data_IF_263099000445
#
_entry.id   IF_263099000445
#
_cell.length_a   1.000
_cell.length_b   1.000
_cell.length_c   1.000
_cell.angle_alpha   90.00
_cell.angle_beta   90.00
_cell.angle_gamma   90.00
#
_symmetry.space_group_name_H-M   'P 1'
#
loop_
_entity.id
_entity.type
_entity.pdbx_description
1 polymer ?
#
# COMPACT_ATOMS: atom_id res chain seq x y z
N UNK A 1 72.39 23.44 -37.45
CA UNK A 1 73.52 22.79 -37.38
C UNK A 1 73.38 22.58 -35.51
N UNK A 2 73.51 21.84 -35.36
CA UNK A 2 73.79 20.35 -35.87
C UNK A 2 72.60 18.90 -34.24
N UNK A 3 72.43 18.11 -35.21
CA UNK A 3 71.81 16.77 -34.46
C UNK A 3 73.03 15.94 -33.65
N UNK A 4 72.96 14.83 -33.14
CA UNK A 4 71.77 13.51 -32.80
C UNK A 4 72.29 13.26 -31.47
N UNK A 5 71.00 12.23 -31.02
CA UNK A 5 71.48 11.00 -30.42
C UNK A 5 71.15 11.06 -28.90
N UNK A 6 70.48 9.96 -27.75
CA UNK A 6 70.21 8.74 -28.17
C UNK A 6 69.27 8.30 -27.70
N UNK A 7 68.33 7.50 -27.98
CA UNK A 7 67.67 5.67 -27.68
C UNK A 7 67.91 5.44 -25.94
N UNK A 8 66.12 5.88 -25.25
CA UNK A 8 66.42 4.93 -24.05
C UNK A 8 65.35 4.09 -24.52
N UNK A 9 64.90 3.30 -24.85
CA UNK A 9 64.08 2.50 -24.55
C UNK A 9 63.61 1.85 -23.29
N UNK A 10 62.59 2.85 -22.62
CA UNK A 10 61.96 1.88 -21.47
C UNK A 10 60.82 1.28 -21.73
N UNK A 11 61.31 -0.23 -21.97
CA UNK A 11 60.72 -1.10 -21.79
C UNK A 11 59.38 -1.52 -21.16
N UNK A 12 57.75 -1.29 -21.99
CA UNK A 12 56.71 -1.20 -21.14
C UNK A 12 56.92 -2.58 -19.61
N UNK A 13 56.20 -1.76 -18.54
CA UNK A 13 55.87 -2.60 -17.80
C UNK A 13 54.58 -3.63 -18.01
N UNK A 14 55.17 -4.54 -18.10
CA UNK A 14 53.88 -5.82 -18.49
C UNK A 14 53.31 -6.25 -17.11
N UNK A 15 52.11 -5.27 -16.42
CA UNK A 15 51.49 -5.72 -15.42
C UNK A 15 50.36 -6.25 -16.13
N UNK A 16 50.32 -7.18 -17.01
CA UNK A 16 48.99 -7.83 -16.83
C UNK A 16 48.99 -8.91 -15.21
N UNK A 17 48.94 -7.90 -14.53
CA UNK A 17 48.35 -8.82 -13.19
C UNK A 17 47.51 -9.24 -13.44
N UNK A 18 47.43 -10.73 -12.98
CA UNK A 18 46.45 -12.02 -12.76
C UNK A 18 45.50 -11.43 -12.21
N UNK A 19 44.28 -11.42 -13.01
CA UNK A 19 42.89 -10.99 -12.40
C UNK A 19 42.09 -12.28 -11.84
N UNK A 20 43.00 -13.00 -11.53
CA UNK A 20 42.39 -14.74 -11.40
C UNK A 20 41.76 -15.35 -10.01
N UNK A 21 41.71 -14.15 -9.10
CA UNK A 21 40.77 -14.10 -8.31
C UNK A 21 40.20 -12.71 -7.93
N UNK A 22 39.49 -12.16 -8.93
CA UNK A 22 38.60 -11.13 -8.51
C UNK A 22 37.26 -11.36 -7.85
N UNK A 23 37.11 -12.01 -6.67
CA UNK A 23 36.07 -12.48 -6.36
C UNK A 23 35.27 -11.14 -6.04
N UNK A 24 34.04 -10.96 -6.84
CA UNK A 24 33.46 -9.94 -7.05
C UNK A 24 32.17 -10.56 -5.64
N UNK A 25 32.53 -9.30 -4.83
CA UNK A 25 31.47 -9.58 -3.80
C UNK A 25 30.49 -8.61 -3.87
N UNK A 26 28.98 -9.18 -3.84
CA UNK A 26 28.19 -8.38 -4.22
C UNK A 26 27.28 -8.09 -2.58
N UNK A 27 25.78 -7.28 -2.75
CA UNK A 27 25.75 -7.25 -1.69
C UNK A 27 24.77 -8.32 -1.30
N UNK A 28 24.49 -9.72 -1.87
CA UNK A 28 23.84 -11.08 -1.88
C UNK A 28 24.99 -11.92 -0.83
N UNK A 29 26.26 -11.76 -1.40
CA UNK A 29 27.48 -12.14 -0.49
C UNK A 29 27.20 -11.48 0.82
N UNK A 30 27.46 -10.43 1.03
CA UNK A 30 27.26 -9.76 2.27
C UNK A 30 26.13 -10.03 3.19
N UNK A 31 24.73 -10.06 2.72
CA UNK A 31 23.90 -10.50 3.44
C UNK A 31 24.24 -12.21 3.43
N UNK A 32 24.55 -13.26 2.92
CA UNK A 32 24.61 -14.55 3.39
C UNK A 32 25.53 -15.12 4.24
N UNK A 33 26.59 -14.39 3.93
CA UNK A 33 27.80 -14.46 4.63
C UNK A 33 27.87 -14.21 5.89
N UNK A 34 27.62 -12.67 6.39
CA UNK A 34 27.52 -11.95 7.28
C UNK A 34 27.12 -11.27 7.92
N UNK A 35 26.02 -10.08 7.20
CA UNK A 35 24.61 -9.68 8.28
C UNK A 35 23.65 -10.86 8.59
N UNK A 36 23.21 -12.13 7.89
CA UNK A 36 21.63 -13.05 8.11
C UNK A 36 22.69 -14.09 9.15
N UNK A 37 23.83 -14.18 9.47
CA UNK A 37 24.61 -14.94 10.64
C UNK A 37 24.63 -14.21 12.10
N UNK A 38 24.63 -12.97 11.81
CA UNK A 38 24.33 -12.10 12.98
C UNK A 38 22.79 -11.48 13.52
N UNK A 39 21.60 -12.79 12.71
CA UNK A 39 20.31 -12.68 13.34
C UNK A 39 20.23 -13.66 13.86
N UNK A 40 21.13 -14.97 14.15
CA UNK A 40 21.16 -15.92 14.82
C UNK A 40 22.17 -16.54 15.96
N UNK A 41 22.98 -15.40 16.00
CA UNK A 41 24.17 -15.81 17.09
C UNK A 41 23.90 -15.04 18.65
N UNK A 42 24.38 -15.56 19.50
CA UNK A 42 24.28 -14.91 20.50
C UNK A 42 25.68 -13.89 21.52
N UNK A 43 26.51 -14.01 20.10
CA UNK A 43 27.98 -13.27 20.62
C UNK A 43 27.84 -12.11 20.26
N UNK A 44 26.85 -11.18 19.43
CA UNK A 44 27.03 -9.84 19.10
C UNK A 44 25.39 -9.44 20.09
N UNK A 45 26.23 -8.11 20.37
CA UNK A 45 24.62 -7.42 21.44
C UNK A 45 24.43 -6.69 20.33
N UNK A 46 22.49 -6.95 20.40
CA UNK A 46 21.67 -6.77 19.48
C UNK A 46 21.96 -5.60 18.76
N UNK A 47 22.18 -4.00 19.50
CA UNK A 47 22.12 -2.94 19.25
C UNK A 47 23.03 -3.00 18.17
N UNK A 48 24.33 -3.51 18.24
CA UNK A 48 25.06 -3.28 17.06
C UNK A 48 24.86 -3.78 15.91
N UNK A 49 23.77 -4.92 15.52
CA UNK A 49 23.36 -5.23 14.47
C UNK A 49 22.69 -4.10 13.92
N UNK A 50 21.80 -3.54 14.24
CA UNK A 50 21.21 -2.89 13.46
C UNK A 50 21.63 -1.50 13.43
N UNK A 51 23.10 -0.93 14.17
CA UNK A 51 23.68 -0.19 13.55
C UNK A 51 25.01 -0.71 12.40
N UNK A 52 25.65 -1.50 12.29
CA UNK A 52 25.84 -2.39 10.89
C UNK A 52 25.38 -2.14 9.84
N UNK A 53 24.16 -2.92 10.25
CA UNK A 53 23.27 -2.60 8.90
C UNK A 53 22.96 -1.52 8.18
N UNK A 54 22.51 -0.06 9.50
CA UNK A 54 22.05 0.73 9.00
C UNK A 54 23.24 1.98 8.11
N UNK A 55 24.28 1.29 8.71
CA UNK A 55 26.07 2.09 8.07
C UNK A 55 26.13 1.21 6.88
N UNK A 56 25.96 0.19 6.73
CA UNK A 56 26.35 -0.49 5.58
C UNK A 56 24.93 0.16 4.48
N UNK A 57 24.21 0.21 4.71
CA UNK A 57 22.74 1.35 3.57
C UNK A 57 23.55 2.44 3.44
N UNK A 58 23.91 2.98 4.59
CA UNK A 58 24.22 4.46 4.81
C UNK A 58 25.31 4.37 3.44
N UNK A 59 26.48 3.90 3.69
CA UNK A 59 27.53 3.82 2.93
C UNK A 59 26.95 3.13 1.66
N UNK A 60 26.32 2.51 1.28
CA UNK A 60 25.56 2.08 -0.35
C UNK A 60 24.94 3.15 -1.05
N UNK A 61 24.73 3.98 0.00
CA UNK A 61 23.58 5.30 -0.65
C UNK A 61 24.76 6.06 -1.34
N UNK A 62 25.25 6.64 -0.51
CA UNK A 62 27.07 7.60 -0.07
C UNK A 62 27.50 6.87 -1.34
N UNK A 63 27.88 5.98 -1.87
CA UNK A 63 28.66 5.68 -2.96
C UNK A 63 27.66 5.59 -4.15
N UNK A 64 26.85 5.93 -4.51
CA UNK A 64 25.47 5.86 -5.06
C UNK A 64 25.24 4.37 -5.88
N UNK A 65 25.34 3.52 -5.26
CA UNK A 65 25.35 2.15 -5.21
C UNK A 65 23.47 1.62 -4.88
N UNK A 66 22.88 1.35 -5.67
CA UNK A 66 21.63 1.29 -4.96
C UNK A 66 21.43 0.01 -4.20
N UNK A 67 20.31 0.04 -2.71
CA UNK A 67 20.59 -0.95 -2.01
C UNK A 67 19.27 -1.99 -2.23
N UNK A 68 19.94 -3.19 -2.12
CA UNK A 68 19.14 -4.30 -2.47
C UNK A 68 17.65 -4.38 -1.59
N UNK A 69 16.79 -4.49 -2.17
CA UNK A 69 15.51 -4.52 -0.92
C UNK A 69 15.32 -5.35 0.14
N UNK A 70 16.03 -6.72 -0.06
CA UNK A 70 16.28 -7.41 1.55
C UNK A 70 16.92 -7.10 2.42
N UNK A 71 17.60 -6.21 1.89
CA UNK A 71 18.64 -5.24 3.25
C UNK A 71 17.52 -4.38 4.24
N UNK A 72 16.77 -3.63 3.12
CA UNK A 72 15.51 -3.05 3.98
C UNK A 72 14.86 -4.06 4.81
N UNK A 73 14.16 -5.51 4.31
CA UNK A 73 13.65 -6.30 4.72
C UNK A 73 14.14 -6.73 6.50
N UNK A 74 15.30 -7.43 6.36
CA UNK A 74 16.42 -7.25 7.30
C UNK A 74 16.60 -6.41 8.58
N UNK A 75 16.34 -5.18 7.73
CA UNK A 75 16.32 -3.69 9.25
C UNK A 75 15.02 -4.58 9.75
N UNK A 76 13.80 -4.12 8.71
CA UNK A 76 12.03 -4.51 9.23
C UNK A 76 12.27 -5.26 10.17
N UNK A 77 12.96 -6.23 10.39
CA UNK A 77 12.49 -7.97 10.40
C UNK A 77 13.10 -7.64 12.01
N UNK A 78 14.06 -7.76 11.70
CA UNK A 78 15.11 -7.64 13.43
C UNK A 78 14.93 -6.55 13.90
N UNK A 79 13.98 -5.46 13.78
CA UNK A 79 13.78 -4.07 14.75
C UNK A 79 12.56 -5.06 15.24
N UNK A 80 11.32 -5.75 14.68
CA UNK A 80 10.09 -6.03 14.74
C UNK A 80 10.87 -7.20 15.87
N UNK A 81 11.35 -8.42 15.58
CA UNK A 81 12.10 -8.89 16.51
C UNK A 81 12.70 -8.81 17.70
N UNK A 82 12.91 -7.55 18.32
CA UNK A 82 13.56 -6.72 18.93
C UNK A 82 12.41 -6.04 19.76
N UNK A 83 11.34 -5.46 19.82
CA UNK A 83 10.16 -4.97 20.06
C UNK A 83 10.95 -3.44 19.93
N UNK A 84 12.03 -3.20 18.95
CA UNK A 84 12.13 -1.78 18.51
C UNK A 84 11.39 -1.03 17.72
N UNK A 85 10.55 -0.82 18.04
CA UNK A 85 9.57 0.18 17.57
C UNK A 85 9.34 1.30 17.09
N UNK A 86 10.03 2.05 18.00
CA UNK A 86 10.37 3.44 17.89
C UNK A 86 11.49 3.63 16.90
N UNK A 87 12.17 3.30 16.69
CA UNK A 87 13.59 3.27 16.18
C UNK A 87 13.05 2.67 14.46
N UNK A 88 12.36 1.58 14.49
CA UNK A 88 10.94 1.46 13.43
C UNK A 88 10.38 1.87 12.83
N UNK A 89 9.96 2.86 13.55
CA UNK A 89 8.98 4.36 13.65
C UNK A 89 9.76 5.30 12.31
N UNK A 90 10.51 5.79 13.10
CA UNK A 90 11.89 6.93 12.82
C UNK A 90 12.06 6.52 11.83
N UNK A 91 12.93 5.22 11.15
CA UNK A 91 13.35 4.91 10.24
C UNK A 91 12.59 5.19 8.63
N UNK A 92 11.30 4.98 9.31
CA UNK A 92 9.90 4.78 8.58
C UNK A 92 9.89 6.23 7.62
N UNK A 93 9.57 7.00 9.00
CA UNK A 93 9.68 8.25 8.75
C UNK A 93 9.87 9.10 7.67
N UNK A 94 11.52 8.63 8.31
CA UNK A 94 12.50 9.45 7.69
C UNK A 94 13.33 8.86 6.16
N UNK A 95 12.52 7.80 5.87
CA UNK A 95 12.75 7.37 4.56
C UNK A 95 13.85 7.09 4.41
N UNK A 96 14.46 6.42 5.57
CA UNK A 96 16.14 5.76 5.31
C UNK A 96 15.86 4.24 5.23
N UNK A 97 14.63 3.98 5.16
CA UNK A 97 14.58 2.48 4.59
C UNK A 97 13.50 3.18 3.25
N UNK A 98 13.44 2.92 2.25
CA UNK A 98 13.48 2.56 0.97
C UNK A 98 11.26 2.52 0.56
N UNK A 99 10.71 3.53 0.02
CA UNK A 99 9.46 3.25 0.14
C UNK A 99 9.49 1.97 -1.14
N UNK A 100 8.58 0.66 -0.76
CA UNK A 100 8.42 0.38 -2.02
C UNK A 100 6.88 -0.76 -1.45
N UNK A 101 6.39 -1.55 -2.39
CA UNK A 101 5.02 -2.00 -2.60
C UNK A 101 5.31 -3.52 -1.17
N UNK A 102 6.38 -4.26 -1.84
CA UNK A 102 6.78 -5.51 -1.10
C UNK A 102 7.09 -5.10 0.35
N UNK A 103 7.40 -3.99 0.80
CA UNK A 103 7.98 -3.52 1.98
C UNK A 103 6.36 -3.31 2.91
N UNK A 104 5.74 -2.52 2.31
CA UNK A 104 4.22 -2.28 2.55
C UNK A 104 3.53 -3.52 3.19
N UNK A 105 3.51 -4.59 2.06
CA UNK A 105 2.90 -5.88 2.28
C UNK A 105 3.77 -6.32 3.76
N UNK A 106 5.11 -6.26 3.59
CA UNK A 106 5.36 -6.87 5.19
C UNK A 106 5.11 -6.16 6.32
N UNK A 107 4.73 -5.07 6.40
CA UNK A 107 4.69 -4.14 7.27
C UNK A 107 2.80 -4.21 7.45
N UNK A 108 2.22 -4.36 6.41
CA UNK A 108 0.65 -5.16 6.91
C UNK A 108 0.89 -6.40 7.38
N UNK A 109 1.67 -7.33 7.09
CA UNK A 109 1.50 -8.60 7.79
C UNK A 109 2.31 -8.57 9.50
N UNK A 110 2.87 -7.47 9.70
CA UNK A 110 2.96 -7.83 10.90
C UNK A 110 2.19 -6.47 11.93
N UNK A 111 1.17 -6.26 11.69
CA UNK A 111 0.17 -5.21 11.95
C UNK A 111 -0.23 -6.16 13.29
N UNK A 112 -0.26 -7.77 13.54
CA UNK A 112 -0.96 -7.97 14.90
C UNK A 112 0.44 -7.68 15.79
N UNK A 113 1.41 -7.38 15.45
CA UNK A 113 3.00 -7.80 16.27
C UNK A 113 3.04 -5.79 16.53
N UNK A 114 2.62 -5.07 16.14
CA UNK A 114 2.99 -3.79 15.90
C UNK A 114 1.91 -2.93 15.26
N UNK A 115 0.71 -2.74 16.10
CA UNK A 115 -0.26 -2.16 14.97
C UNK A 115 -0.36 -0.91 14.70
N UNK A 116 0.66 0.01 14.87
CA UNK A 116 0.88 1.45 14.02
C UNK A 116 1.52 0.78 12.62
N UNK A 117 1.98 -0.33 12.34
CA UNK A 117 2.51 -0.73 11.33
C UNK A 117 1.65 -0.32 9.49
N UNK A 118 0.67 -0.75 10.25
CA UNK A 118 -0.91 -0.86 8.99
C UNK A 118 -1.14 0.78 8.71
N UNK A 119 -0.65 1.76 9.49
CA UNK A 119 -0.82 3.04 8.74
C UNK A 119 0.44 3.10 8.42
N UNK A 120 1.52 2.98 8.55
CA UNK A 120 3.07 3.18 8.55
C UNK A 120 3.11 2.73 6.43
N UNK A 121 2.37 1.26 6.68
CA UNK A 121 2.15 0.66 5.47
C UNK A 121 1.35 1.34 4.18
N UNK A 122 -0.11 2.25 4.84
CA UNK A 122 -0.64 2.93 3.93
C UNK A 122 0.10 4.41 3.41
N UNK A 123 0.91 5.30 4.58
CA UNK A 123 1.57 6.00 4.04
C UNK A 123 2.63 5.55 3.12
N UNK A 124 3.40 4.37 3.58
CA UNK A 124 4.31 4.40 2.49
C UNK A 124 3.90 3.83 0.95
N UNK A 125 2.60 3.94 0.69
CA UNK A 125 1.63 3.20 -0.56
C UNK A 125 1.51 4.39 -1.07
N UNK A 126 0.80 5.26 -0.02
CA UNK A 126 0.44 6.60 -0.66
C UNK A 126 1.52 7.58 -1.01
N UNK A 127 3.40 7.54 -0.70
CA UNK A 127 4.29 8.07 -1.17
C UNK A 127 4.26 7.65 -2.36
N UNK A 128 4.04 6.47 -2.47
CA UNK A 128 4.79 5.92 -3.85
C UNK A 128 4.09 6.22 -5.29
N UNK A 129 2.69 7.01 -5.09
CA UNK A 129 2.02 7.73 -5.88
C UNK A 129 1.39 6.36 -6.95
N UNK A 130 2.32 5.09 -7.15
CA UNK A 130 1.37 4.26 -7.78
C UNK A 130 0.91 3.36 -7.94
N UNK A 131 0.38 3.26 -6.34
CA UNK A 131 -0.05 2.08 -5.40
C UNK A 131 -1.72 2.13 -4.65
N UNK A 132 -2.29 2.77 -6.05
CA UNK A 132 -3.78 3.36 -5.62
C UNK A 132 -4.80 2.38 -5.42
N UNK A 133 -4.40 0.53 -6.02
CA UNK A 133 -5.34 -0.54 -6.17
C UNK A 133 -5.16 -1.16 -5.11
N UNK A 134 -3.30 -1.31 -4.63
CA UNK A 134 -3.13 -1.81 -3.34
C UNK A 134 -3.77 -0.86 -2.04
N UNK A 135 -3.65 0.44 -1.80
CA UNK A 135 -4.53 1.22 -0.43
C UNK A 135 -5.80 0.85 -0.87
N UNK A 136 -6.34 0.79 -1.88
CA UNK A 136 -8.28 0.27 -1.61
C UNK A 136 -7.99 -1.40 -1.80
N UNK A 137 -7.78 -1.74 -1.73
CA UNK A 137 -7.74 -3.41 -1.26
C UNK A 137 -7.34 -3.53 -0.07
N UNK A 138 -6.05 -2.66 1.11
CA UNK A 138 -5.86 -3.10 1.92
C UNK A 138 -7.47 -2.50 2.90
N UNK A 139 -7.82 -0.85 2.31
CA UNK A 139 -9.25 -0.65 3.26
C UNK A 139 -10.18 -1.28 2.74
N UNK A 140 -10.35 -1.80 1.64
CA UNK A 140 -11.91 -2.99 1.58
C UNK A 140 -11.76 -3.81 2.75
N UNK A 141 -10.39 -5.14 2.83
CA UNK A 141 -9.81 -5.62 3.39
C UNK A 141 -10.40 -5.49 4.93
N UNK A 142 -10.21 -4.29 5.71
CA UNK A 142 -10.56 -4.10 6.74
C UNK A 142 -11.77 -3.43 6.80
N UNK A 143 -12.99 -3.82 6.02
CA UNK A 143 -14.39 -3.06 6.08
C UNK A 143 -14.54 -1.68 5.96
N UNK A 144 -12.97 -0.73 5.88
CA UNK A 144 -12.87 0.87 5.60
C UNK A 144 -13.65 1.09 4.52
N UNK A 145 -15.13 0.72 3.86
CA UNK A 145 -15.22 0.91 2.91
C UNK A 145 -15.41 2.41 2.55
N UNK A 146 -16.07 3.22 3.35
CA UNK A 146 -16.20 4.83 3.48
C UNK A 146 -15.03 5.54 2.71
N UNK A 147 -14.39 5.14 3.56
CA UNK A 147 -12.29 5.30 3.95
C UNK A 147 -12.07 5.19 1.90
N UNK A 148 -12.29 3.86 1.86
CA UNK A 148 -12.20 3.79 0.45
C UNK A 148 -12.72 4.75 -0.49
N UNK A 149 -13.96 4.51 -1.05
CA UNK A 149 -14.91 5.34 -1.63
C UNK A 149 -14.19 6.88 -1.53
N UNK A 150 -14.02 7.93 -0.43
CA UNK A 150 -13.31 9.03 -0.55
C UNK A 150 -12.01 8.87 -1.32
N UNK A 151 -11.01 8.40 -0.82
CA UNK A 151 -9.80 7.85 -1.32
C UNK A 151 -9.81 7.85 -3.05
N UNK A 152 -10.60 6.88 -3.28
CA UNK A 152 -10.92 6.33 -4.69
C UNK A 152 -11.46 8.06 -5.59
N UNK A 153 -12.33 8.81 -4.71
CA UNK A 153 -12.70 10.51 -5.29
C UNK A 153 -11.52 11.40 -5.53
N UNK A 154 -10.50 10.95 -4.11
CA UNK A 154 -9.61 12.24 -4.32
C UNK A 154 -8.18 12.16 -5.41
N UNK A 155 -8.28 10.57 -5.60
CA UNK A 155 -7.51 10.77 -6.75
C UNK A 155 -7.78 10.19 -7.96
N UNK A 156 -9.23 10.84 -8.19
CA UNK A 156 -9.76 10.54 -9.44
C UNK A 156 -10.05 9.14 -10.05
N UNK A 157 -9.72 8.05 -9.65
CA UNK A 157 -10.59 6.92 -9.99
C UNK A 157 -11.25 6.30 -10.26
N UNK A 158 -12.93 7.39 -10.01
CA UNK A 158 -13.72 6.68 -9.43
C UNK A 158 -14.46 5.63 -11.18
N UNK A 159 -13.84 6.39 -12.13
CA UNK A 159 -14.46 5.52 -13.23
C UNK A 159 -13.55 4.45 -13.50
N UNK A 160 -12.88 4.10 -12.62
CA UNK A 160 -11.46 2.64 -12.94
C UNK A 160 -12.06 1.36 -12.05
N UNK A 161 -12.50 2.20 -11.20
CA UNK A 161 -13.00 0.81 -9.69
C UNK A 161 -14.10 -0.20 -10.23
N UNK A 162 -13.43 -1.37 -9.47
CA UNK A 162 -14.95 -2.43 -9.52
C UNK A 162 -16.14 -1.46 -8.85
N UNK A 163 -16.98 -1.39 -9.16
CA UNK A 163 -18.23 -1.60 -8.15
C UNK A 163 -18.57 -2.75 -7.50
N UNK A 164 -18.45 -3.71 -8.03
CA UNK A 164 -18.43 -5.17 -7.51
C UNK A 164 -17.69 -5.14 -6.14
N UNK A 165 -16.56 -5.12 -6.17
CA UNK A 165 -15.45 -5.22 -5.01
C UNK A 165 -15.80 -3.88 -3.71
N UNK A 166 -16.71 -3.60 -3.83
CA UNK A 166 -17.23 -2.46 -2.87
C UNK A 166 -18.55 -3.25 -2.65
N UNK A 167 -19.38 -3.18 -3.33
CA UNK A 167 -20.44 -4.01 -3.18
C UNK A 167 -20.79 -5.42 -2.52
N UNK A 168 -19.80 -5.91 -2.65
CA UNK A 168 -19.31 -7.46 -2.55
C UNK A 168 -18.78 -6.89 -0.24
N UNK A 169 -17.87 -6.19 -0.32
CA UNK A 169 -17.60 -5.60 0.51
C UNK A 169 -18.42 -5.06 2.05
N UNK A 170 -19.39 -4.40 1.55
CA UNK A 170 -20.49 -4.39 1.58
C UNK A 170 -21.75 -4.90 2.16
N UNK A 171 -22.08 -6.26 1.77
CA UNK A 171 -22.77 -7.06 1.80
C UNK A 171 -22.39 -8.02 2.75
N UNK A 172 -20.84 -7.93 2.93
CA UNK A 172 -20.43 -9.06 4.17
C UNK A 172 -20.60 -8.47 5.71
N UNK A 173 -20.47 -6.79 5.78
CA UNK A 173 -20.80 -6.08 6.51
C UNK A 173 -22.24 -5.87 7.38
N UNK A 174 -22.77 -6.51 6.22
CA UNK A 174 -24.79 -7.22 6.89
C UNK A 174 -25.37 -5.35 7.18
N UNK A 175 -24.48 -4.16 7.04
CA UNK A 175 -25.18 -3.00 7.68
C UNK A 175 -26.20 -2.15 6.28
N UNK A 176 -27.28 -2.42 6.36
CA UNK A 176 -28.15 -1.92 5.13
C UNK A 176 -27.72 -0.27 5.13
N UNK A 177 -27.34 0.14 5.31
CA UNK A 177 -27.15 2.04 5.83
C UNK A 177 -25.96 2.28 4.59
N UNK A 178 -25.00 1.67 5.31
CA UNK A 178 -23.60 1.18 4.50
C UNK A 178 -23.52 0.78 3.09
N UNK A 179 -24.36 0.11 2.75
CA UNK A 179 -24.83 -0.64 1.75
C UNK A 179 -25.66 0.13 1.13
N UNK A 180 -26.49 0.67 1.58
CA UNK A 180 -27.37 2.46 0.30
C UNK A 180 -26.88 2.90 0.23
N UNK A 181 -25.34 3.57 1.01
CA UNK A 181 -24.65 4.66 0.54
C UNK A 181 -23.37 4.12 -0.55
N UNK A 182 -23.33 2.62 -0.33
CA UNK A 182 -22.35 2.26 -1.23
C UNK A 182 -22.53 2.41 -2.58
N UNK A 183 -24.00 1.69 -2.37
CA UNK A 183 -24.86 1.46 -4.06
C UNK A 183 -25.31 2.61 -4.68
N UNK A 184 -25.92 3.60 -3.81
CA UNK A 184 -26.19 5.43 -4.62
C UNK A 184 -24.67 5.99 -4.68
N UNK A 185 -23.46 5.33 -4.28
CA UNK A 185 -22.55 6.24 -4.76
C UNK A 185 -21.88 5.98 -6.56
N UNK A 186 -22.17 4.36 -6.61
CA UNK A 186 -21.85 3.52 -8.07
C UNK A 186 -23.15 3.88 -8.92
N UNK A 187 -24.70 3.87 -8.42
CA UNK A 187 -25.41 4.84 -9.18
C UNK A 187 -25.16 6.18 -9.85
N UNK A 188 -24.60 7.26 -8.87
CA UNK A 188 -23.89 8.08 -9.33
C UNK A 188 -23.30 8.38 -10.41
N UNK A 189 -22.34 7.41 -10.20
CA UNK A 189 -21.29 7.47 -11.40
C UNK A 189 -21.83 6.57 -12.65
N UNK A 190 -22.38 5.86 -12.50
CA UNK A 190 -23.25 4.79 -13.89
C UNK A 190 -24.05 6.18 -14.31
N UNK A 191 -24.79 7.06 -13.70
CA UNK A 191 -25.83 8.15 -14.40
C UNK A 191 -24.65 9.01 -15.25
N UNK A 192 -23.56 9.68 -14.35
CA UNK A 192 -21.94 10.29 -14.97
C UNK A 192 -21.55 10.13 -16.19
N UNK A 193 -21.19 8.28 -16.25
CA UNK A 193 -20.87 7.98 -17.27
C UNK A 193 -21.77 7.66 -18.53
N UNK A 194 -23.03 6.88 -17.78
CA UNK A 194 -23.92 6.73 -18.77
C UNK A 194 -25.12 6.86 -19.30
N UNK A 195 -25.88 7.60 -18.69
CA UNK A 195 -26.73 8.48 -18.24
C UNK A 195 -27.56 7.47 -17.63
N UNK A 196 -27.16 6.73 -17.20
CA UNK A 196 -28.13 5.34 -16.55
C UNK A 196 -28.12 5.04 -15.40
N UNK A 197 -29.04 4.52 -14.41
CA UNK A 197 -28.88 4.01 -13.14
C UNK A 197 -28.04 2.53 -13.26
N UNK A 198 -28.52 1.74 -13.88
CA UNK A 198 -28.28 0.16 -14.08
C UNK A 198 -26.51 0.16 -14.66
N UNK A 199 -26.35 -0.85 -13.63
CA UNK A 199 -25.08 -1.89 -13.75
C UNK A 199 -24.90 -2.59 -14.91
N UNK A 200 -24.39 -2.11 -15.30
CA UNK A 200 -23.44 -2.85 -16.95
C UNK A 200 -23.52 -4.35 -16.36
N UNK A 201 -23.62 -5.58 -17.59
CA UNK A 201 -24.11 -6.61 -17.32
C UNK A 201 -22.67 -7.11 -17.46
N UNK A 202 -21.33 -6.50 -18.06
CA UNK A 202 -19.74 -6.65 -18.01
C UNK A 202 -19.47 -7.02 -16.79
N UNK A 203 -20.16 -5.72 -15.25
CA UNK A 203 -19.65 -5.83 -14.18
C UNK A 203 -20.43 -6.74 -12.82
N UNK A 204 -20.85 -7.95 -13.66
CA UNK A 204 -21.73 -8.84 -12.86
C UNK A 204 -22.30 -8.37 -11.32
N UNK A 205 -22.93 -7.22 -11.03
CA UNK A 205 -23.55 -6.85 -10.58
C UNK A 205 -24.92 -7.06 -9.97
N UNK A 206 -25.31 -7.93 -10.50
CA UNK A 206 -26.90 -8.15 -10.70
C UNK A 206 -27.16 -8.64 -9.49
N UNK A 207 -26.75 -9.33 -8.69
CA UNK A 207 -26.88 -10.03 -7.39
C UNK A 207 -27.04 -9.31 -6.03
N UNK A 208 -26.23 -7.90 -6.22
CA UNK A 208 -26.17 -6.99 -5.26
C UNK A 208 -27.42 -6.11 -5.86
N UNK A 209 -27.87 -5.91 -6.97
CA UNK A 209 -29.29 -5.23 -7.17
C UNK A 209 -30.19 -5.69 -6.71
N UNK A 210 -30.94 -7.28 -7.01
CA UNK A 210 -31.33 -7.69 -6.17
C UNK A 210 -31.69 -7.98 -4.53
N UNK A 211 -30.27 -7.89 -3.97
CA UNK A 211 -30.35 -7.60 -2.86
C UNK A 211 -30.70 -6.31 -2.23
N UNK A 212 -30.26 -5.48 -2.89
CA UNK A 212 -30.83 -3.68 -3.12
C UNK A 212 -32.03 -3.63 -2.65
N UNK A 213 -32.61 -4.49 -3.83
CA UNK A 213 -34.35 -4.31 -4.07
C UNK A 213 -35.02 -5.36 -2.83
N UNK A 214 -35.03 -6.16 -2.30
CA UNK A 214 -35.26 -6.84 -0.84
C UNK A 214 -34.60 -6.21 0.17
N UNK A 215 -33.81 -5.22 0.25
CA UNK A 215 -33.32 -4.44 1.56
C UNK A 215 -34.44 -3.53 1.78
N UNK A 216 -35.01 -2.49 0.51
CA UNK A 216 -35.47 -1.38 0.26
C UNK A 216 -36.85 -0.99 -0.01
N UNK A 217 -36.85 -2.17 -1.21
CA UNK A 217 -38.32 -2.36 -1.91
C UNK A 217 -39.30 -2.73 -0.94
N UNK A 218 -39.16 -3.31 0.12
CA UNK A 218 -40.01 -4.12 1.31
C UNK A 218 -40.45 -3.06 2.29
N UNK A 219 -40.11 -2.20 2.33
CA UNK A 219 -39.89 -1.01 3.58
C UNK A 219 -40.95 0.17 2.84
N UNK A 220 -41.15 0.54 1.99
CA UNK A 220 -41.73 1.57 1.08
C UNK A 220 -43.08 1.44 1.40
N UNK A 221 -43.83 0.37 1.52
CA UNK A 221 -45.40 -0.17 1.16
C UNK A 221 -46.39 0.20 2.20
N UNK A 222 -45.52 0.63 3.55
CA UNK A 222 -45.88 0.55 4.77
C UNK A 222 -46.02 1.82 4.94
N UNK A 223 -45.95 3.20 4.90
CA UNK A 223 -46.73 4.34 4.98
C UNK A 223 -47.02 5.67 3.97
N UNK A 224 -47.63 4.84 3.13
CA UNK A 224 -48.50 5.77 2.01
C UNK A 224 -49.67 5.38 2.30
N UNK A 225 -50.49 5.36 3.57
CA UNK A 225 -51.67 4.79 3.40
C UNK A 225 -52.61 5.61 4.65
N UNK A 226 -52.76 6.84 4.78
CA UNK A 226 -53.98 7.38 4.98
C UNK A 226 -53.39 9.11 5.33
N UNK A 227 -53.70 9.83 3.50
CA UNK A 227 -54.67 11.38 3.64
C UNK A 227 -56.21 10.92 3.44
N UNK A 228 -56.63 11.65 4.02
CA UNK A 228 -58.12 12.65 3.71
C UNK A 228 -59.54 11.68 3.70
N UNK A 229 -59.64 11.98 4.74
CA UNK A 229 -61.23 12.07 4.61
C UNK A 229 -61.50 12.82 6.41
N UNK A 230 -61.93 14.42 6.42
CA UNK A 230 -63.33 15.39 6.05
C UNK A 230 -62.86 16.39 6.12
N UNK A 231 -63.56 16.95 5.07
CA UNK A 231 -63.88 18.44 4.93
C UNK A 231 -65.29 18.11 4.71
N UNK A 232 -66.17 19.00 5.51
CA UNK A 232 -67.58 19.46 5.28
C UNK A 232 -67.95 19.94 6.80
N UNK A 233 -68.06 21.41 6.45
CA UNK A 233 -69.44 22.48 6.59
C UNK A 233 -70.32 22.10 7.69
N UNK A 234 -70.46 23.40 9.14
CA UNK A 234 -71.26 24.10 9.28
C UNK A 234 -71.17 25.13 10.56
N UNK A 235 -71.46 26.36 9.61
CA UNK A 235 -72.42 27.30 9.40
C UNK A 235 -72.11 28.25 11.24
N UNK A 236 -72.07 29.27 10.31
CA UNK A 236 -72.56 31.00 11.46
C UNK A 236 -74.16 30.14 12.29
N UNK A 237 -73.81 30.38 13.61
CA UNK A 237 -74.92 31.30 13.94
C UNK A 237 -74.37 31.69 16.20
N UNK A 238 -74.83 32.70 16.12
CA UNK A 238 -74.79 33.64 17.55
C UNK A 238 -73.11 34.30 17.85
#
# INVERSE_FOLDING_TARGET
MGEPLQNISKSLPNHLENFAFKALIDQSDIYSHILSKFSSGDIIEPKMIVWVLLEYIRSLTEHGIPVQHYLHELVITTLVQRKAYYQLHQLLQYHVVADSKPLACLLLSLENLYPAAHQLALDMLKRLGNAHEEIIEVLLSKGHILPALRYVRSVGMVDQVSARKFLEAARILNDPTLFHSVYKFFEQRNVRLHNTTAFTRGEHCQAYVKHFENLFHGINNGCYGNLNSNTSTLSSQN
#
